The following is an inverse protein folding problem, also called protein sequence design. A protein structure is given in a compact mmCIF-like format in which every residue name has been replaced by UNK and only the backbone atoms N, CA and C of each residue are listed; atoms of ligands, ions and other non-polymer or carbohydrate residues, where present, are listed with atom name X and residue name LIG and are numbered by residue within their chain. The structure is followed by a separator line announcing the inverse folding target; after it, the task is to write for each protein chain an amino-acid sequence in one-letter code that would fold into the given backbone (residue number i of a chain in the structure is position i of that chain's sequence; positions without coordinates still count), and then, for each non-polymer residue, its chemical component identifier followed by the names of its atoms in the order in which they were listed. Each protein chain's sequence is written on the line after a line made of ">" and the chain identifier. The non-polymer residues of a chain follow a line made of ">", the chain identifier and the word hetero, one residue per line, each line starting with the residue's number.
data_IF_033717107339
#
_entry.id   IF_033717107339
#
_cell.length_a   1.000
_cell.length_b   1.000
_cell.length_c   1.000
_cell.angle_alpha   90.00
_cell.angle_beta   90.00
_cell.angle_gamma   90.00
#
_symmetry.space_group_name_H-M   'P 1'
#
loop_
_entity.id
_entity.type
_entity.pdbx_description
1 polymer ?
#
# COMPACT_ATOMS: atom_id res chain seq x y z
N UNK A 1 -0.86 7.47 -14.97
CA UNK A 1 -0.08 7.42 -14.29
C UNK A 1 1.68 6.47 -14.60
N UNK A 2 1.59 5.59 -15.18
CA UNK A 2 3.00 5.29 -15.67
C UNK A 2 3.54 4.36 -14.94
N UNK A 3 2.72 3.63 -13.72
CA UNK A 3 3.77 3.06 -13.41
C UNK A 3 3.64 1.49 -13.57
N UNK A 4 4.81 0.95 -13.26
CA UNK A 4 4.80 -0.59 -13.35
C UNK A 4 4.12 -1.18 -11.96
N UNK A 5 3.90 -2.60 -12.03
CA UNK A 5 3.15 -3.62 -10.66
C UNK A 5 3.75 -4.56 -10.30
N UNK A 6 3.94 -4.75 -9.60
CA UNK A 6 4.34 -5.96 -8.69
C UNK A 6 3.19 -6.16 -7.71
N UNK A 7 2.93 -7.47 -8.32
CA UNK A 7 1.83 -8.30 -6.97
C UNK A 7 2.67 -9.50 -6.98
N UNK A 8 2.11 -9.05 -5.11
CA UNK A 8 2.95 -10.35 -4.57
C UNK A 8 2.74 -11.94 -5.15
N UNK A 9 3.99 -12.71 -5.05
CA UNK A 9 4.38 -13.88 -6.63
C UNK A 9 2.91 -15.17 -5.94
N UNK A 10 2.57 -15.21 -4.64
CA UNK A 10 1.33 -16.01 -4.00
C UNK A 10 0.08 -15.34 -4.69
N UNK A 11 -0.45 -14.67 -4.91
CA UNK A 11 -1.08 -14.04 -5.33
C UNK A 11 -1.36 -13.81 -7.20
N UNK A 12 -0.11 -14.35 -7.83
CA UNK A 12 -0.08 -13.87 -9.06
C UNK A 12 -1.19 -14.76 -9.75
N UNK A 13 -1.50 -16.02 -9.22
CA UNK A 13 -2.68 -16.76 -9.88
C UNK A 13 -4.14 -16.40 -9.92
N UNK A 14 -4.12 -15.81 -8.67
CA UNK A 14 -5.39 -14.76 -8.17
C UNK A 14 -6.20 -14.60 -9.93
N UNK A 15 -7.47 -14.96 -10.05
CA UNK A 15 -8.72 -14.51 -11.01
C UNK A 15 -9.50 -13.42 -10.46
N UNK A 16 -9.08 -12.35 -11.59
CA UNK A 16 -10.07 -11.40 -10.88
C UNK A 16 -10.87 -10.82 -12.68
N UNK A 17 -12.35 -10.96 -12.66
CA UNK A 17 -13.06 -10.84 -14.03
C UNK A 17 -12.32 -11.65 -15.18
N UNK A 18 -11.88 -12.87 -14.98
CA UNK A 18 -11.66 -13.79 -15.95
C UNK A 18 -10.27 -13.54 -16.03
N UNK A 19 -9.15 -12.67 -15.50
CA UNK A 19 -7.93 -12.49 -16.21
C UNK A 19 -7.06 -12.70 -14.76
N UNK A 20 -5.89 -13.70 -14.96
CA UNK A 20 -4.84 -13.58 -14.02
C UNK A 20 -4.01 -12.25 -13.58
N UNK A 21 -4.17 -12.32 -11.76
CA UNK A 21 -3.80 -11.05 -11.38
C UNK A 21 -2.08 -10.92 -12.00
N UNK A 22 -1.31 -11.56 -11.79
CA UNK A 22 -0.08 -11.72 -13.20
C UNK A 22 -0.21 -11.48 -14.47
N UNK A 23 -0.96 -11.33 -15.08
CA UNK A 23 -1.31 -11.10 -16.37
C UNK A 23 -1.78 -9.69 -16.79
N UNK A 24 -1.95 -9.06 -15.86
CA UNK A 24 -2.43 -7.22 -15.56
C UNK A 24 -1.45 -6.53 -16.59
N UNK A 25 -1.58 -5.71 -17.19
CA UNK A 25 -0.47 -5.19 -18.04
C UNK A 25 0.35 -3.63 -17.14
N UNK A 26 1.46 -3.50 -17.33
CA UNK A 26 2.49 -3.17 -16.78
C UNK A 26 3.11 -4.25 -15.30
N UNK A 27 2.60 -5.32 -15.38
CA UNK A 27 3.51 -6.37 -14.35
C UNK A 27 4.98 -6.37 -14.49
N UNK A 28 5.65 -6.43 -13.68
CA UNK A 28 6.97 -6.94 -13.38
C UNK A 28 7.27 -8.32 -12.92
N UNK A 29 8.14 -8.56 -13.82
CA UNK A 29 8.61 -10.24 -13.22
C UNK A 29 10.03 -10.19 -12.20
N UNK A 30 10.57 -9.29 -12.41
CA UNK A 30 11.23 -9.07 -11.13
C UNK A 30 11.68 -7.82 -10.49
N UNK A 31 11.82 -7.70 -8.92
CA UNK A 31 11.57 -6.63 -8.45
C UNK A 31 13.27 -5.67 -8.56
N UNK A 32 13.25 -4.55 -8.34
CA UNK A 32 14.45 -3.71 -8.42
C UNK A 32 15.39 -4.32 -8.12
N UNK A 33 17.22 -4.89 -8.39
CA UNK A 33 17.72 -5.23 -7.97
C UNK A 33 18.64 -4.28 -6.86
N UNK A 34 18.37 -3.52 -6.73
CA UNK A 34 19.05 -2.26 -5.41
C UNK A 34 18.69 -3.16 -4.26
N UNK A 35 17.85 -3.50 -3.84
CA UNK A 35 17.59 -3.91 -2.56
C UNK A 35 18.50 -5.02 -2.54
N UNK A 36 18.69 -4.77 -0.81
CA UNK A 36 19.40 -5.80 -0.29
C UNK A 36 18.35 -7.03 -0.15
N UNK A 37 18.63 -8.36 0.28
CA UNK A 37 18.25 -9.85 0.29
C UNK A 37 17.07 -9.37 1.26
N UNK A 38 17.30 -8.71 2.35
CA UNK A 38 16.05 -8.56 3.68
C UNK A 38 15.68 -7.75 2.64
N UNK A 39 15.26 -6.76 2.43
CA UNK A 39 14.34 -5.76 1.44
C UNK A 39 13.49 -6.48 0.78
N UNK A 40 14.31 -7.35 -0.11
CA UNK A 40 13.93 -7.89 -1.15
C UNK A 40 12.25 -9.33 -0.45
N UNK A 41 12.75 -10.32 0.35
CA UNK A 41 12.09 -10.93 1.02
C UNK A 41 11.15 -9.94 1.62
N UNK A 42 11.14 -9.06 2.12
CA UNK A 42 9.91 -7.92 3.38
C UNK A 42 9.28 -7.82 1.61
N UNK A 43 9.61 -7.35 0.78
CA UNK A 43 8.85 -6.83 -0.49
C UNK A 43 8.24 -7.58 -1.35
N UNK A 44 8.80 -8.90 -1.57
CA UNK A 44 8.07 -10.54 -2.21
C UNK A 44 6.83 -10.64 -1.42
N UNK A 45 6.53 -10.17 0.03
CA UNK A 45 5.74 -10.59 0.41
C UNK A 45 3.99 -9.48 0.61
N UNK A 46 4.55 -7.72 -0.03
CA UNK A 46 3.53 -7.04 -0.04
C UNK A 46 2.61 -7.64 -0.76
N UNK A 47 1.73 -7.44 -0.53
CA UNK A 47 0.34 -7.66 -1.80
C UNK A 47 0.89 -6.69 -3.26
N UNK A 48 0.75 -5.27 -3.36
CA UNK A 48 0.69 -4.49 -4.36
C UNK A 48 1.73 -3.57 -4.58
N UNK A 49 2.80 -3.31 -5.33
CA UNK A 49 3.34 -2.43 -5.27
C UNK A 49 3.37 -1.31 -6.25
N UNK A 50 3.92 -0.32 -6.74
CA UNK A 50 3.70 0.46 -7.50
C UNK A 50 5.08 1.08 -7.51
N UNK A 51 6.04 0.85 -9.06
CA UNK A 51 7.24 1.38 -9.22
C UNK A 51 7.07 2.07 -10.37
N UNK A 52 8.38 2.49 -10.36
CA UNK A 52 8.73 3.78 -11.25
C UNK A 52 10.11 3.41 -11.77
N UNK A 53 10.49 2.56 -12.58
CA UNK A 53 11.95 2.12 -13.13
C UNK A 53 12.31 1.32 -11.39
N UNK A 54 13.35 1.81 -11.42
CA UNK A 54 14.03 1.57 -10.27
C UNK A 54 13.37 1.42 -8.86
N UNK A 55 12.79 2.58 -8.38
CA UNK A 55 12.13 3.19 -6.96
C UNK A 55 10.77 2.54 -6.97
N UNK A 56 10.27 2.11 -5.42
CA UNK A 56 8.97 1.97 -4.97
C UNK A 56 8.13 3.03 -4.84
N UNK A 57 7.10 3.64 -5.21
CA UNK A 57 6.64 4.88 -5.06
C UNK A 57 5.24 4.53 -4.22
N UNK A 58 4.90 3.37 -4.12
CA UNK A 58 3.72 3.01 -3.22
C UNK A 58 3.24 1.38 -3.18
N UNK A 59 3.21 0.96 -1.49
CA UNK A 59 2.80 -0.16 -1.38
C UNK A 59 1.63 0.02 -0.53
N UNK A 60 1.00 -1.02 -0.94
CA UNK A 60 -0.56 -1.64 -0.58
C UNK A 60 -0.10 -3.03 0.14
N UNK A 61 -1.20 -3.25 1.14
CA UNK A 61 -1.44 -4.03 2.19
C UNK A 61 -3.16 -4.23 1.86
N UNK A 62 -3.43 -5.84 1.06
CA UNK A 62 -4.99 -5.57 0.67
C UNK A 62 -5.29 -6.85 2.77
N UNK A 63 -5.88 -6.27 3.41
CA UNK A 63 -6.20 -7.37 4.45
C UNK A 63 -7.87 -7.10 4.93
N UNK A 64 -8.11 -8.28 4.27
CA UNK A 64 -9.47 -8.84 4.20
C UNK A 64 -9.94 -9.39 4.80
N UNK A 65 -9.32 -10.81 5.46
CA UNK A 65 -9.19 -11.92 6.07
C UNK A 65 -8.39 -11.98 7.19
N UNK A 66 -7.05 -11.81 6.69
CA UNK A 66 -5.90 -12.11 7.69
C UNK A 66 -5.78 -11.15 8.46
N UNK A 67 -4.49 -11.44 9.39
CA UNK A 67 -4.59 -9.82 11.05
C UNK A 67 -3.59 -8.55 10.34
N UNK A 68 -4.18 -7.50 10.21
CA UNK A 68 -3.89 -6.55 10.14
C UNK A 68 -2.90 -6.43 10.92
N UNK A 69 -2.27 -6.94 11.58
CA UNK A 69 -0.93 -6.57 12.47
C UNK A 69 0.10 -7.19 11.41
N UNK A 70 0.24 -8.77 11.18
CA UNK A 70 1.24 -8.85 10.06
C UNK A 70 1.40 -7.98 8.56
N UNK A 71 0.17 -7.58 7.57
CA UNK A 71 0.76 -6.81 6.91
C UNK A 71 1.48 -5.31 7.81
N UNK A 72 0.89 -4.56 8.57
CA UNK A 72 1.52 -3.23 9.13
C UNK A 72 3.03 -3.86 9.70
N UNK A 73 3.05 -4.94 9.89
CA UNK A 73 4.54 -5.30 10.59
C UNK A 73 5.76 -5.07 9.09
N UNK A 74 5.31 -5.72 7.86
CA UNK A 74 5.55 -5.82 6.32
C UNK A 74 6.25 -4.31 6.30
N UNK A 75 5.19 -3.60 6.59
CA UNK A 75 4.97 -1.94 6.05
C UNK A 75 6.04 -1.41 7.07
N UNK A 76 6.43 -1.80 8.30
CA UNK A 76 7.43 -1.56 9.15
C UNK A 76 8.56 -1.68 9.10
N UNK A 77 8.87 -2.89 8.49
CA UNK A 77 10.45 -3.49 8.26
C UNK A 77 10.56 -2.54 6.93
N UNK A 78 9.59 -2.14 5.83
CA UNK A 78 10.35 -1.73 4.87
C UNK A 78 10.95 -0.45 5.12
N UNK A 79 9.99 -0.03 6.20
CA UNK A 79 10.35 1.64 6.34
C UNK A 79 12.38 1.33 7.17
N UNK A 80 11.76 0.78 7.80
CA UNK A 80 13.34 0.59 8.66
C UNK A 80 14.34 -0.49 7.79
N UNK A 81 14.18 -0.45 6.81
CA UNK A 81 15.24 -1.14 6.05
C UNK A 81 16.05 -0.29 5.21
N UNK A 82 14.43 0.70 4.60
CA UNK A 82 14.86 1.46 3.16
C UNK A 82 14.62 2.76 3.91
N UNK A 83 14.95 3.76 5.24
CA UNK A 83 14.23 4.74 5.41
C UNK A 83 14.94 6.21 4.81
N UNK A 84 15.30 6.29 3.68
CA UNK A 84 15.63 6.89 2.85
C UNK A 84 14.90 7.06 1.74
N UNK A 85 13.97 6.49 1.96
CA UNK A 85 12.68 5.72 0.31
C UNK A 85 11.71 6.71 0.82
N UNK A 86 11.17 7.20 0.06
CA UNK A 86 10.03 8.21 -0.12
C UNK A 86 9.00 7.43 -0.39
N UNK A 87 8.20 6.63 0.19
CA UNK A 87 7.53 5.31 0.06
C UNK A 87 5.83 5.59 0.22
N UNK A 88 4.94 6.11 -0.55
CA UNK A 88 3.42 5.81 0.33
C UNK A 88 3.04 4.64 0.60
N UNK A 89 2.61 4.02 1.83
CA UNK A 89 2.13 3.51 2.25
C UNK A 89 0.45 3.44 2.43
N UNK A 90 -0.13 2.45 1.54
CA UNK A 90 -1.43 2.17 2.11
C UNK A 90 -2.01 0.46 2.82
N UNK A 91 -2.98 0.75 3.91
CA UNK A 91 -3.98 -0.10 4.05
C UNK A 91 -5.10 -0.31 3.70
N UNK A 92 -5.31 -1.17 2.63
CA UNK A 92 -6.58 -1.47 2.08
C UNK A 92 -7.34 -2.34 2.78
N UNK A 93 -8.40 -1.96 3.42
CA UNK A 93 -9.53 -3.20 3.97
C UNK A 93 -10.87 -3.02 3.84
N UNK A 94 -11.72 -3.64 4.54
CA UNK A 94 -13.18 -3.27 4.72
C UNK A 94 -13.18 -2.22 5.93
N UNK A 95 -14.35 -1.85 5.95
CA UNK A 95 -14.53 -0.19 6.78
C UNK A 95 -14.72 -0.69 7.94
N UNK A 96 -15.35 -1.90 8.40
CA UNK A 96 -15.08 -2.33 9.66
C UNK A 96 -14.44 -2.63 10.35
N UNK A 97 -12.83 -2.95 9.02
CA UNK A 97 -11.77 -2.98 10.14
C UNK A 97 -11.23 -1.92 10.67
N UNK A 98 -12.29 -0.57 10.30
CA UNK A 98 -11.04 0.63 10.46
C UNK A 98 -10.57 1.12 11.76
N UNK A 99 -11.16 0.46 12.91
CA UNK A 99 -11.26 0.65 14.43
C UNK A 99 -9.84 -0.55 14.86
N UNK A 100 -10.09 -1.85 14.03
CA UNK A 100 -8.74 -2.23 14.51
C UNK A 100 -7.53 -1.68 13.80
N UNK A 101 -7.82 -1.44 12.48
CA UNK A 101 -6.62 -0.72 11.76
C UNK A 101 -5.96 0.27 12.73
N UNK A 102 -7.20 1.26 12.97
CA UNK A 102 -6.18 2.44 13.86
C UNK A 102 -5.47 1.95 15.05
N UNK A 103 -6.69 0.95 16.14
CA UNK A 103 -5.86 0.55 16.93
C UNK A 103 -4.31 -0.38 17.31
N UNK A 104 -4.06 -0.61 15.82
CA UNK A 104 -2.53 -1.80 15.56
C UNK A 104 -1.57 -0.56 15.53
N UNK A 105 -2.39 0.85 14.06
CA UNK A 105 -1.06 1.38 14.06
C UNK A 105 -0.85 2.53 15.46
N UNK A 106 -1.59 2.57 16.72
CA UNK A 106 -1.83 3.06 17.73
C UNK A 106 -0.89 2.55 18.84
N UNK A 107 -0.48 1.10 18.29
CA UNK A 107 0.53 0.57 19.05
C UNK A 107 2.07 1.14 19.42
N UNK A 108 2.56 1.04 20.44
CA UNK A 108 4.03 1.59 20.81
C UNK A 108 5.18 0.99 19.38
N UNK A 109 5.23 0.08 19.34
CA UNK A 109 6.03 -0.28 18.00
C UNK A 109 5.77 -0.14 17.19
N UNK A 110 4.84 0.78 16.38
CA UNK A 110 5.01 1.33 15.43
C UNK A 110 5.01 3.34 15.85
N UNK A 111 5.19 3.57 16.91
CA UNK A 111 5.03 4.81 17.43
C UNK A 111 6.33 5.45 17.52
N UNK A 112 7.73 4.24 17.55
CA UNK A 112 8.60 4.74 18.55
C UNK A 112 10.30 4.93 16.75
N UNK A 113 9.30 4.67 15.98
CA UNK A 113 9.58 5.12 14.38
C UNK A 113 10.72 6.87 14.27
N UNK A 114 11.41 7.17 13.55
CA UNK A 114 11.45 8.79 13.57
C UNK A 114 10.45 9.10 12.73
N UNK A 115 9.50 8.71 11.58
CA UNK A 115 8.41 8.16 11.02
C UNK A 115 7.15 7.49 11.79
N UNK A 116 6.37 7.83 12.40
CA UNK A 116 5.11 6.67 13.10
C UNK A 116 4.38 6.15 11.69
N UNK A 117 4.60 4.98 12.03
CA UNK A 117 3.42 4.52 11.38
C UNK A 117 2.07 4.87 11.01
N UNK A 118 1.45 5.48 12.00
CA UNK A 118 -0.06 6.14 11.71
C UNK A 118 0.15 7.35 11.08
N UNK A 119 1.34 7.97 11.18
CA UNK A 119 1.16 9.19 9.97
C UNK A 119 1.41 8.87 8.96
N UNK A 120 2.00 8.09 8.40
CA UNK A 120 2.43 7.41 7.01
C UNK A 120 1.79 6.30 6.56
N UNK A 121 1.13 5.32 6.97
CA UNK A 121 0.50 4.51 6.19
C UNK A 121 -0.91 5.08 6.45
N UNK A 122 -1.53 5.27 5.50
CA UNK A 122 -2.99 5.52 4.95
C UNK A 122 -4.03 4.16 5.02
N UNK A 123 -5.19 4.97 5.72
CA UNK A 123 -6.16 3.71 5.37
C UNK A 123 -6.98 3.77 4.83
N UNK A 124 -7.53 2.61 3.77
CA UNK A 124 -8.18 2.71 2.62
C UNK A 124 -9.32 1.99 2.51
N UNK A 125 -10.52 2.65 3.60
CA UNK A 125 -12.17 1.68 2.99
C UNK A 125 -12.38 1.14 1.65
N UNK A 126 -12.91 -0.13 1.90
CA UNK A 126 -13.03 -0.30 0.66
C UNK A 126 -14.47 0.46 -0.39
N UNK A 127 -15.14 0.83 0.84
CA UNK A 127 -16.32 1.64 0.00
C UNK A 127 -16.00 3.17 -0.38
N UNK A 128 -14.84 3.72 0.51
CA UNK A 128 -14.71 5.24 -0.28
C UNK A 128 -13.85 4.70 -1.62
N UNK A 129 -13.08 4.03 -1.86
CA UNK A 129 -11.92 3.70 -2.77
C UNK A 129 -12.87 3.20 -3.65
N UNK A 130 -13.60 2.25 -3.90
CA UNK A 130 -14.67 2.01 -4.95
C UNK A 130 -15.62 2.86 -5.29
N UNK A 131 -15.65 4.32 -4.46
CA UNK A 131 -16.75 5.08 -5.28
C UNK A 131 -16.11 5.84 -5.57
N UNK A 132 -14.82 6.30 -5.19
CA UNK A 132 -13.96 7.66 -6.03
C UNK A 132 -13.52 7.23 -7.17
N UNK A 133 -13.41 5.77 -7.36
CA UNK A 133 -12.78 5.12 -8.45
C UNK A 133 -14.06 5.12 -9.54
N UNK A 134 -15.12 4.71 -9.28
CA UNK A 134 -16.64 4.65 -10.25
C UNK A 134 -16.41 6.35 -10.25
N UNK A 135 -16.83 7.15 -9.63
CA UNK A 135 -16.72 9.00 -10.26
C UNK A 135 -15.67 8.99 -11.01
N UNK A 136 -14.15 9.02 -11.07
CA UNK A 136 -13.03 8.72 -11.79
C UNK A 136 -13.18 8.33 -13.30
N UNK A 137 -13.97 7.00 -13.45
CA UNK A 137 -14.56 6.58 -14.47
C UNK A 137 -15.59 7.34 -15.20
N UNK A 138 -16.37 7.38 -14.58
CA UNK A 138 -17.48 7.99 -15.09
C UNK A 138 -17.34 9.22 -15.46
N UNK A 139 -16.62 9.95 -15.16
CA UNK A 139 -16.18 11.50 -15.59
C UNK A 139 -14.92 11.03 -16.56
N UNK A 140 -14.08 10.40 -16.54
CA UNK A 140 -13.27 9.98 -17.62
C UNK A 140 -11.82 10.82 -17.08
N UNK A 141 -11.83 10.98 -15.97
CA UNK A 141 -10.33 11.61 -15.58
C UNK A 141 -9.16 10.37 -15.09
N UNK A 142 -9.51 9.23 -15.60
CA UNK A 142 -8.41 8.45 -15.88
C UNK A 142 -7.20 8.58 -15.95
N UNK A 143 -6.50 9.43 -17.35
CA UNK A 143 -5.51 9.85 -17.90
C UNK A 143 -5.15 10.94 -17.36
N UNK A 144 -6.08 11.57 -16.26
CA UNK A 144 -5.41 13.07 -16.01
C UNK A 144 -5.59 12.95 -14.28
N UNK A 145 -5.41 11.60 -13.72
CA UNK A 145 -5.12 11.39 -12.80
C UNK A 145 -4.04 10.95 -12.17
N UNK A 146 -3.56 12.45 -11.18
CA UNK A 146 -2.19 11.85 -10.44
C UNK A 146 -1.84 11.48 -8.82
N UNK A 147 -0.88 10.78 -8.95
CA UNK A 147 -0.42 9.72 -7.93
C UNK A 147 -1.29 9.77 -6.38
N UNK A 148 -1.12 11.49 -6.38
CA UNK A 148 -1.28 11.85 -5.15
C UNK A 148 -3.33 11.50 -4.65
N UNK A 149 -3.41 11.35 -5.45
CA UNK A 149 -5.09 11.04 -5.02
C UNK A 149 -5.35 10.49 -3.92
N UNK A 150 -4.72 8.67 -3.98
CA UNK A 150 -5.03 8.28 -3.01
C UNK A 150 -3.99 8.66 -1.81
N UNK A 151 -2.96 9.57 -1.67
CA UNK A 151 -2.62 10.06 -0.28
C UNK A 151 -3.80 11.21 0.34
N UNK A 152 -4.34 12.04 -0.90
CA UNK A 152 -5.84 12.36 -0.48
C UNK A 152 -6.90 11.70 -0.02
N UNK A 153 -6.92 10.49 -0.28
CA UNK A 153 -8.38 9.94 -0.11
C UNK A 153 -8.51 9.33 1.14
N UNK A 154 -7.15 8.41 1.22
CA UNK A 154 -6.93 7.81 2.51
C UNK A 154 -6.78 8.76 4.00
N UNK A 155 -7.50 7.69 4.97
CA UNK A 155 -7.47 8.33 6.47
C UNK A 155 -5.95 8.08 7.25
N UNK A 156 -5.45 8.91 7.49
CA UNK A 156 -4.16 9.03 8.40
C UNK A 156 -4.88 9.06 9.96
N UNK A 157 -3.95 8.54 10.89
CA UNK A 157 -4.39 8.28 12.46
C UNK A 157 -3.66 9.25 13.04
N UNK A 158 -2.06 9.46 12.27
CA UNK A 158 -0.99 10.27 13.20
C UNK A 158 -1.29 11.83 12.99
N UNK A 159 -2.01 12.33 13.69
CA UNK A 159 -2.03 13.82 14.35
C UNK A 159 -1.16 14.19 14.53
N UNK A 160 -0.61 15.23 14.96
CA UNK A 160 -0.20 16.20 16.17
C UNK A 160 -0.76 16.30 17.14
N UNK A 161 -0.55 15.30 18.68
CA UNK A 161 -0.11 16.45 19.70
C UNK A 161 0.29 18.28 19.58
N UNK A 162 -0.14 18.65 18.81
CA UNK A 162 -0.05 19.69 19.62
C UNK A 162 -0.19 20.38 20.71
N UNK A 163 -0.08 20.00 21.75
CA UNK A 163 0.15 20.39 23.31
C UNK A 163 1.65 21.08 23.51
#
# INVERSE_FOLDING_TARGET
>A
MGFELWVARNDRSKIWSGTNLGSLPGMVNQLPTQFNEATNRTIELIDVLWLKGNSIVAAFEVESTTSVYSGLLRMSDLLALQPNLSINLFLVAPDDRRDKVESELMRPTFKLHEKPLASVCGFLGFELLTDKLKGIRQLGLASSLKPDFLQKTAEYFGGIDEE
#
